data_IF_515593010870
#
_entry.id   IF_515593010870
#
_cell.length_a   1.000
_cell.length_b   1.000
_cell.length_c   1.000
_cell.angle_alpha   90.00
_cell.angle_beta   90.00
_cell.angle_gamma   90.00
#
_symmetry.space_group_name_H-M   'P 1'
#
loop_
_entity.id
_entity.type
_entity.pdbx_description
1 polymer ?
#
# COMPACT_ATOMS: atom_id res chain seq x y z
N UNK A 1 2.03 9.48 38.47
CA UNK A 1 1.52 10.21 36.92
C UNK A 1 0.65 10.92 37.47
N UNK A 2 0.01 11.81 38.74
CA UNK A 2 -0.78 12.89 38.99
C UNK A 2 -0.92 13.89 38.51
N UNK A 3 -0.09 14.73 37.62
CA UNK A 3 -0.38 15.86 36.93
C UNK A 3 -1.03 15.92 35.36
N UNK A 4 -1.29 14.65 34.68
CA UNK A 4 -1.93 14.55 33.55
C UNK A 4 -3.59 14.13 33.62
N UNK A 5 -4.42 14.11 34.30
CA UNK A 5 -5.89 14.21 34.53
C UNK A 5 -6.25 15.30 34.25
N UNK A 6 -5.32 16.37 34.41
CA UNK A 6 -6.04 17.47 34.46
C UNK A 6 -5.75 18.67 32.43
N UNK A 7 -5.46 17.34 31.66
CA UNK A 7 -4.73 18.57 30.46
C UNK A 7 -5.94 17.96 29.46
N UNK A 8 -5.86 19.33 28.96
CA UNK A 8 -6.87 19.37 27.73
C UNK A 8 -7.05 18.83 26.64
N UNK A 9 -7.50 18.38 26.06
CA UNK A 9 -6.93 17.75 24.52
C UNK A 9 -6.04 18.03 23.78
N UNK A 10 -5.55 19.32 23.07
CA UNK A 10 -5.02 19.84 22.76
C UNK A 10 -3.25 19.74 23.59
N UNK A 11 -3.53 19.69 24.86
CA UNK A 11 -2.17 19.50 25.81
C UNK A 11 -1.94 18.61 25.88
N UNK A 12 -2.75 17.50 25.52
CA UNK A 12 -2.51 16.07 25.19
C UNK A 12 -1.83 15.51 23.97
N UNK A 13 -2.17 16.39 23.03
CA UNK A 13 -1.75 15.92 21.69
C UNK A 13 0.06 16.65 21.50
N UNK A 14 -0.09 17.79 21.82
CA UNK A 14 1.72 18.38 22.22
C UNK A 14 2.57 17.66 23.00
N UNK A 15 1.83 17.28 24.65
CA UNK A 15 2.89 16.42 24.79
C UNK A 15 3.13 15.04 24.37
N UNK A 16 2.29 14.62 23.58
CA UNK A 16 1.91 13.12 22.98
C UNK A 16 3.19 13.72 21.45
N UNK A 17 3.35 14.09 20.97
CA UNK A 17 4.25 14.55 19.95
C UNK A 17 5.47 15.08 20.78
N UNK A 18 5.93 15.47 21.18
CA UNK A 18 6.99 16.13 22.09
C UNK A 18 7.93 14.45 22.90
N UNK A 19 6.61 13.77 23.48
CA UNK A 19 7.34 12.34 23.62
C UNK A 19 7.87 11.38 22.85
N UNK A 20 7.49 11.44 21.12
CA UNK A 20 7.58 11.37 20.40
C UNK A 20 8.70 11.34 19.77
N UNK A 21 9.11 12.86 19.35
CA UNK A 21 9.99 13.64 18.97
C UNK A 21 11.43 13.31 20.18
N UNK A 22 11.11 12.70 21.05
CA UNK A 22 12.79 12.73 22.24
C UNK A 22 12.36 11.06 21.90
N UNK A 23 11.57 10.33 21.15
CA UNK A 23 11.63 9.51 20.95
C UNK A 23 11.57 8.18 22.58
N UNK A 24 10.82 8.49 23.23
CA UNK A 24 10.15 8.49 25.12
C UNK A 24 8.97 7.77 24.74
N UNK A 25 8.93 6.68 23.82
CA UNK A 25 7.75 5.54 23.50
C UNK A 25 7.13 4.97 24.52
N UNK A 26 8.01 4.29 25.75
CA UNK A 26 7.54 4.02 26.93
C UNK A 26 6.55 5.17 27.65
N UNK A 27 7.20 5.77 27.81
CA UNK A 27 6.79 7.08 28.69
C UNK A 27 5.33 7.66 27.64
N UNK A 28 5.08 7.83 26.28
CA UNK A 28 4.08 7.94 25.52
C UNK A 28 3.09 7.24 25.32
N UNK A 29 3.25 5.63 25.66
CA UNK A 29 2.61 4.34 25.59
C UNK A 29 1.94 4.33 27.22
N UNK A 30 2.74 4.44 28.37
CA UNK A 30 2.29 4.69 29.22
C UNK A 30 0.78 5.50 29.18
N UNK A 31 1.07 6.74 28.61
CA UNK A 31 0.13 7.59 28.75
C UNK A 31 -0.94 7.45 27.30
N UNK A 32 -0.71 7.12 26.39
CA UNK A 32 -2.22 6.45 25.66
C UNK A 32 -2.64 5.35 25.83
N UNK A 33 -2.08 4.36 26.42
CA UNK A 33 -2.52 2.83 27.06
C UNK A 33 -1.76 2.38 25.62
N UNK A 34 -1.65 0.97 25.61
CA UNK A 34 -1.16 -0.24 24.44
C UNK A 34 -2.04 -0.04 23.64
N UNK A 35 -3.31 -0.21 23.55
CA UNK A 35 -4.56 -0.64 22.69
C UNK A 35 -4.31 0.70 21.64
N UNK A 36 -3.24 1.63 21.51
CA UNK A 36 -3.30 2.71 20.93
C UNK A 36 -1.69 2.58 20.24
N UNK A 37 -1.22 1.72 20.51
CA UNK A 37 0.24 1.54 19.70
C UNK A 37 -0.10 1.59 18.05
N UNK A 38 -0.96 1.43 17.46
CA UNK A 38 -1.22 1.51 15.82
C UNK A 38 -1.09 2.84 15.78
N UNK A 39 -1.74 4.09 16.74
CA UNK A 39 -2.13 5.30 16.84
C UNK A 39 -0.08 5.83 16.72
N UNK A 40 0.49 5.40 17.38
CA UNK A 40 1.78 6.02 18.02
C UNK A 40 2.57 5.52 17.14
N UNK A 41 2.53 4.30 16.51
CA UNK A 41 3.42 4.25 14.97
C UNK A 41 3.11 5.17 13.83
N UNK A 42 1.98 5.80 13.97
CA UNK A 42 1.32 6.84 12.68
C UNK A 42 2.52 7.67 12.80
N UNK A 43 2.19 8.20 14.45
CA UNK A 43 3.55 9.39 14.42
C UNK A 43 4.29 9.36 14.15
N UNK A 44 5.12 8.57 14.68
CA UNK A 44 6.33 7.60 14.89
C UNK A 44 6.86 8.08 13.52
N UNK A 45 6.17 7.00 12.54
CA UNK A 45 6.47 7.05 10.80
C UNK A 45 6.49 8.81 10.56
N UNK A 46 5.46 9.43 10.91
CA UNK A 46 5.17 10.94 10.55
C UNK A 46 6.31 11.81 10.72
N UNK A 47 7.25 11.45 12.15
CA UNK A 47 8.00 12.51 12.90
C UNK A 47 9.33 12.24 12.36
N UNK A 48 9.64 10.57 12.65
CA UNK A 48 11.08 10.60 12.16
C UNK A 48 11.20 9.63 11.00
N UNK A 49 10.00 8.95 10.10
CA UNK A 49 10.35 8.36 9.04
C UNK A 49 9.96 6.70 9.31
N UNK A 50 10.74 6.21 7.94
CA UNK A 50 10.28 4.49 7.97
C UNK A 50 11.33 3.87 8.89
N UNK A 51 12.68 4.37 9.26
CA UNK A 51 13.75 3.72 9.59
C UNK A 51 13.57 3.54 11.49
N UNK A 52 12.74 4.74 11.84
CA UNK A 52 12.45 4.57 13.15
C UNK A 52 11.05 4.02 13.36
N UNK A 53 10.10 3.92 13.12
CA UNK A 53 9.13 3.10 12.63
C UNK A 53 9.60 1.46 12.72
N UNK A 54 10.75 1.01 12.18
CA UNK A 54 11.11 -0.35 11.67
C UNK A 54 11.62 -0.99 13.75
N UNK A 55 12.57 0.35 14.16
CA UNK A 55 13.12 0.11 15.58
C UNK A 55 11.93 0.24 16.59
N UNK A 56 11.17 1.44 16.51
CA UNK A 56 9.82 1.38 16.94
C UNK A 56 8.64 -0.25 17.11
N UNK A 57 8.93 -0.63 15.78
CA UNK A 57 7.68 -2.00 15.99
C UNK A 57 8.54 -3.12 16.31
N UNK A 58 10.33 -3.34 16.60
CA UNK A 58 10.43 -4.25 16.86
C UNK A 58 9.82 -4.21 18.63
N UNK A 59 10.33 -3.23 19.39
CA UNK A 59 10.06 -3.11 21.11
C UNK A 59 8.20 -3.55 21.22
N UNK A 60 7.31 -1.86 20.23
CA UNK A 60 6.11 -2.40 19.96
C UNK A 60 5.35 -2.58 18.82
N UNK A 61 5.02 -3.72 18.85
CA UNK A 61 3.94 -4.10 17.26
C UNK A 61 3.06 -3.65 17.87
N UNK A 62 3.10 -3.05 16.33
CA UNK A 62 1.46 -2.59 15.74
C UNK A 62 0.93 -3.16 14.44
N UNK A 63 -0.27 -3.26 14.20
CA UNK A 63 -0.61 -3.57 12.77
C UNK A 63 -0.31 -2.58 11.62
N UNK A 64 -0.09 -1.28 12.23
CA UNK A 64 -0.20 -0.66 11.05
C UNK A 64 1.34 -0.41 10.91
N UNK A 65 2.08 -0.03 11.97
CA UNK A 65 4.01 -0.73 11.71
C UNK A 65 3.87 -1.83 10.71
N UNK A 66 3.45 -2.72 10.70
CA UNK A 66 3.51 -4.08 10.16
C UNK A 66 3.53 -3.64 8.66
N UNK A 67 2.01 -2.89 8.40
CA UNK A 67 1.44 -2.62 7.12
C UNK A 67 2.73 -2.15 6.30
N UNK A 68 2.60 -0.31 7.07
CA UNK A 68 3.49 0.39 6.61
C UNK A 68 4.87 -0.23 6.39
N UNK A 69 5.76 -1.24 7.07
CA UNK A 69 6.56 -1.34 6.71
C UNK A 69 6.90 -2.18 5.20
N UNK A 70 5.95 -3.25 5.50
CA UNK A 70 5.61 -4.14 4.15
C UNK A 70 5.78 -3.51 3.27
N UNK A 71 4.76 -2.27 3.47
CA UNK A 71 4.58 -1.79 1.94
C UNK A 71 5.25 -1.22 1.91
N UNK A 72 6.37 -0.60 2.33
CA UNK A 72 7.28 0.49 1.90
C UNK A 72 8.55 -0.57 1.33
N UNK A 73 8.75 -1.72 1.51
CA UNK A 73 9.62 -2.83 1.62
C UNK A 73 9.37 -3.17 0.07
N UNK A 74 8.19 -3.21 -0.68
CA UNK A 74 7.53 -4.00 -1.58
C UNK A 74 6.93 -5.37 -1.33
N UNK A 75 6.80 -5.46 0.06
CA UNK A 75 6.32 -6.84 0.03
C UNK A 75 4.81 -6.90 0.45
N UNK A 76 4.17 -6.17 -0.87
CA UNK A 76 2.61 -6.15 -0.74
C UNK A 76 1.72 -7.01 -0.31
N UNK A 77 1.99 -8.39 -0.51
CA UNK A 77 1.20 -9.81 -0.15
C UNK A 77 1.18 -9.83 1.45
N UNK A 78 2.18 -9.38 2.21
CA UNK A 78 1.97 -9.43 3.62
C UNK A 78 1.27 -8.27 3.78
N UNK A 79 1.53 -7.22 3.39
CA UNK A 79 0.88 -5.71 3.42
C UNK A 79 -0.58 -5.75 3.51
N UNK A 80 -0.89 -6.68 2.25
CA UNK A 80 -2.32 -6.56 2.32
C UNK A 80 -3.28 -7.79 2.90
N UNK A 81 -2.45 -8.40 4.03
CA UNK A 81 -2.75 -9.97 4.58
C UNK A 81 -2.97 -9.06 6.34
N UNK A 82 -2.23 -8.22 6.30
CA UNK A 82 -2.43 -7.22 7.62
C UNK A 82 -3.87 -7.25 7.97
N UNK A 83 -4.46 -7.90 9.29
CA UNK A 83 -5.49 -7.14 9.69
C UNK A 83 -6.06 -6.59 10.92
N UNK A 84 -6.66 -5.93 11.55
CA UNK A 84 -7.34 -5.57 13.38
C UNK A 84 -6.14 -3.70 12.89
N UNK A 85 -6.70 -3.28 11.43
CA UNK A 85 -5.90 -1.16 11.77
C UNK A 85 -7.40 -0.80 11.38
N UNK A 86 -7.79 -0.01 11.97
CA UNK A 86 -8.74 1.49 12.02
C UNK A 86 -8.13 2.15 10.39
N UNK A 87 -9.09 1.58 9.46
CA UNK A 87 -8.97 1.81 8.12
C UNK A 87 -8.91 3.53 7.80
N UNK A 88 -8.15 4.37 6.73
CA UNK A 88 -8.13 5.74 6.52
C UNK A 88 -8.13 5.77 5.19
N UNK A 89 -8.97 6.99 4.75
CA UNK A 89 -8.97 6.99 2.59
C UNK A 89 -7.24 6.41 2.93
N UNK A 90 -6.46 7.49 3.23
CA UNK A 90 -4.78 6.85 3.20
C UNK A 90 -4.81 5.38 3.17
N UNK A 91 -4.83 5.12 3.86
CA UNK A 91 -4.48 3.32 3.91
C UNK A 91 -5.59 2.65 3.21
N UNK A 92 -6.38 2.83 2.80
CA UNK A 92 -7.26 2.62 1.72
C UNK A 92 -6.55 2.43 -0.23
N UNK A 93 -6.47 3.63 0.18
CA UNK A 93 -5.61 3.98 -1.27
C UNK A 93 -4.11 3.15 -1.00
N UNK A 94 -2.99 3.23 -0.24
CA UNK A 94 -2.10 2.19 0.04
C UNK A 94 -2.53 0.49 -0.11
N UNK A 95 -3.53 0.15 0.65
CA UNK A 95 -4.04 -1.28 -0.08
C UNK A 95 -4.63 -0.97 -1.42
N UNK A 96 -5.05 -0.55 -1.88
CA UNK A 96 -5.63 -0.58 -2.93
C UNK A 96 -4.66 -0.96 -4.21
N UNK A 97 -3.65 -0.16 -3.87
CA UNK A 97 -2.17 -0.02 -4.68
C UNK A 97 -1.43 -1.65 -4.11
N UNK A 98 -1.31 -1.61 -3.17
CA UNK A 98 -0.46 -2.95 -2.93
C UNK A 98 -1.60 -4.20 -3.81
N UNK A 99 -2.45 -4.51 -3.57
CA UNK A 99 -3.59 -5.28 -4.56
C UNK A 99 -3.51 -5.11 -6.25
N UNK A 100 -3.25 -3.91 -6.39
CA UNK A 100 -2.72 -3.65 -8.25
C UNK A 100 -1.28 -4.51 -8.13
N UNK A 101 -0.32 -4.22 -7.56
CA UNK A 101 1.11 -4.56 -7.32
C UNK A 101 0.85 -6.38 -7.51
N UNK A 102 -0.24 -7.01 -6.64
CA UNK A 102 -0.15 -8.58 -6.86
C UNK A 102 -1.71 -8.71 -8.07
N UNK A 103 -1.55 -7.89 -8.68
CA UNK A 103 -2.84 -8.42 -9.93
C UNK A 103 -4.06 -8.54 -9.51
N UNK A 104 -4.09 -8.06 -8.70
CA UNK A 104 -5.93 -8.19 -7.14
C UNK A 104 -6.72 -7.26 -7.58
N UNK A 105 -6.96 -7.20 -9.29
CA UNK A 105 -7.84 -6.03 -9.08
C UNK A 105 -8.94 -5.28 -9.05
N UNK A 106 -9.90 -7.08 -8.65
CA UNK A 106 -11.05 -6.44 -7.90
C UNK A 106 -10.88 -5.88 -6.24
N UNK A 107 -10.34 -6.55 -5.98
CA UNK A 107 -9.45 -5.83 -4.40
C UNK A 107 -9.71 -4.25 -4.49
N UNK A 108 -8.59 -4.40 -5.47
CA UNK A 108 -7.93 -2.72 -5.81
C UNK A 108 -8.86 -1.63 -5.94
N UNK A 109 -9.96 -2.31 -7.07
CA UNK A 109 -11.35 -1.65 -7.00
C UNK A 109 -12.03 -1.15 -5.50
N UNK A 110 -12.69 -2.07 -4.88
CA UNK A 110 -12.65 -2.69 -3.47
C UNK A 110 -12.16 -1.57 -2.99
N UNK A 111 -11.02 -1.45 -2.79
CA UNK A 111 -10.33 0.02 -1.87
C UNK A 111 -10.55 0.70 -2.44
N UNK A 112 -10.30 1.47 -4.03
CA UNK A 112 -10.09 2.49 -4.24
C UNK A 112 -11.38 3.28 -4.02
N UNK A 113 -12.93 2.64 -4.07
CA UNK A 113 -14.11 2.84 -4.16
C UNK A 113 -14.03 3.15 -2.55
N UNK A 114 -13.62 2.69 -1.17
CA UNK A 114 -13.23 3.33 -0.05
C UNK A 114 -12.59 4.52 0.37
N UNK A 115 -11.32 4.49 -0.40
CA UNK A 115 -11.07 5.44 -0.34
C UNK A 115 -11.48 6.65 -0.91
N UNK A 116 -12.35 6.79 -2.42
CA UNK A 116 -12.82 8.17 -2.15
C UNK A 116 -11.73 8.53 -3.51
N UNK A 117 -10.61 7.58 -3.68
CA UNK A 117 -9.87 7.98 -4.45
C UNK A 117 -9.32 8.15 -6.16
N UNK A 118 -9.86 9.21 -6.77
CA UNK A 118 -9.92 9.27 -8.15
C UNK A 118 -8.54 8.98 -8.96
N UNK A 119 -7.20 9.24 -8.50
CA UNK A 119 -6.02 8.79 -8.76
C UNK A 119 -5.64 7.60 -8.74
N UNK A 120 -6.83 6.74 -7.93
CA UNK A 120 -5.86 5.00 -7.50
C UNK A 120 -7.41 4.43 -8.40
N UNK A 121 -7.86 5.45 -9.19
CA UNK A 121 -9.27 4.78 -9.37
C UNK A 121 -8.48 4.84 -11.06
N UNK A 122 -8.02 5.61 -11.55
CA UNK A 122 -7.26 6.24 -12.63
C UNK A 122 -6.51 4.78 -13.06
N UNK A 123 -5.54 5.02 -12.25
CA UNK A 123 -4.07 3.56 -11.99
C UNK A 123 -5.01 2.40 -12.31
N UNK A 124 -6.31 2.00 -11.72
CA UNK A 124 -7.07 0.60 -12.27
C UNK A 124 -7.47 0.61 -13.03
N UNK A 125 -8.29 1.83 -14.13
CA UNK A 125 -8.82 1.68 -15.04
C UNK A 125 -7.61 1.50 -16.09
N UNK A 126 -6.19 2.58 -15.98
CA UNK A 126 -5.19 2.40 -16.99
C UNK A 126 -4.40 0.66 -17.28
N UNK A 127 -4.23 0.13 -15.87
CA UNK A 127 -4.32 -1.37 -15.55
C UNK A 127 -5.08 -1.94 -16.19
N UNK A 128 -6.47 -1.71 -16.00
CA UNK A 128 -7.29 -2.66 -16.68
C UNK A 128 -7.30 -2.69 -18.10
N UNK A 129 -7.30 -1.77 -18.74
CA UNK A 129 -7.20 -1.24 -20.13
C UNK A 129 -5.91 -2.09 -20.86
N UNK A 130 -4.61 -2.26 -20.27
CA UNK A 130 -3.80 -2.97 -20.38
C UNK A 130 -4.08 -4.63 -20.40
N UNK A 131 -4.73 -5.03 -19.51
CA UNK A 131 -5.08 -6.67 -19.33
C UNK A 131 -5.75 -6.68 -20.48
N UNK A 132 -6.92 -5.97 -20.59
CA UNK A 132 -7.74 -5.87 -22.04
C UNK A 132 -6.85 -6.08 -23.12
N UNK A 133 -5.94 -5.37 -23.89
CA UNK A 133 -5.00 -5.34 -24.47
C UNK A 133 -3.62 -6.28 -24.95
N UNK A 134 -3.07 -6.73 -23.47
CA UNK A 134 -2.78 -8.18 -23.32
C UNK A 134 -3.50 -9.35 -23.90
N UNK A 135 -4.65 -9.43 -22.95
CA UNK A 135 -5.39 -10.56 -23.75
C UNK A 135 -5.59 -10.82 -25.03
N UNK A 136 -6.47 -9.94 -25.69
CA UNK A 136 -6.14 -9.02 -27.60
C UNK A 136 -4.75 -10.08 -27.91
N UNK A 137 -4.09 -9.21 -27.52
CA UNK A 137 -2.21 -9.42 -28.59
C UNK A 137 -2.44 -11.14 -28.23
N UNK A 138 -2.37 -11.70 -27.22
CA UNK A 138 -2.15 -13.23 -26.81
C UNK A 138 -2.73 -13.97 -27.41
N UNK A 139 -4.27 -13.54 -27.85
CA UNK A 139 -5.45 -14.28 -29.01
C UNK A 139 -4.61 -13.66 -30.22
N UNK A 140 -4.54 -13.25 -30.57
CA UNK A 140 -3.35 -12.61 -31.45
C UNK A 140 -2.37 -13.56 -31.91
N UNK A 141 -1.75 -13.63 -31.47
CA UNK A 141 -0.15 -14.32 -31.14
C UNK A 141 -0.84 -16.46 -31.40
N UNK A 142 -1.50 -16.55 -30.64
CA UNK A 142 -2.04 -18.02 -30.86
C UNK A 142 -3.11 -18.26 -31.83
N UNK A 143 -3.44 -17.13 -32.79
CA UNK A 143 -4.47 -17.70 -33.78
C UNK A 143 -3.32 -17.35 -35.03
N UNK A 144 -2.41 -16.68 -35.15
CA UNK A 144 -1.31 -16.61 -36.13
C UNK A 144 -0.35 -17.79 -35.88
N UNK A 145 -0.28 -18.06 -34.86
CA UNK A 145 0.40 -19.52 -35.01
C UNK A 145 -0.11 -20.78 -34.59
N UNK A 146 -1.61 -21.09 -35.03
CA UNK A 146 -2.26 -21.43 -35.36
C UNK A 146 -2.86 -22.27 -36.90
N UNK A 147 -2.48 -20.63 -37.42
CA UNK A 147 -2.64 -20.72 -38.94
C UNK A 147 -1.90 -21.21 -39.59
N UNK A 148 -2.25 -21.97 -41.30
CA UNK A 148 -1.20 -22.75 -41.65
C UNK A 148 0.02 -21.64 -42.74
N UNK A 149 -0.47 -20.43 -42.90
CA UNK A 149 0.12 -19.66 -43.18
C UNK A 149 0.89 -18.36 -41.99
N UNK A 150 1.67 -19.43 -41.51
CA UNK A 150 2.06 -18.69 -40.02
C UNK A 150 3.41 -17.32 -40.67
N UNK A 151 2.78 -16.10 -40.14
CA UNK A 151 3.37 -15.25 -40.34
C UNK A 151 4.07 -14.50 -38.92
N UNK A 152 5.74 -15.41 -39.15
CA UNK A 152 6.76 -15.46 -38.35
C UNK A 152 6.91 -13.40 -38.19
N UNK A 153 6.92 -12.68 -38.57
CA UNK A 153 7.24 -11.54 -38.35
C UNK A 153 6.23 -10.35 -37.98
N UNK A 154 4.52 -11.18 -37.88
CA UNK A 154 4.11 -10.75 -37.08
C UNK A 154 3.61 -11.19 -35.69
N UNK A 155 4.38 -12.23 -35.67
CA UNK A 155 4.52 -12.56 -34.44
C UNK A 155 5.40 -12.16 -33.17
N UNK A 156 5.99 -11.72 -33.93
CA UNK A 156 7.46 -10.94 -33.66
C UNK A 156 6.77 -9.87 -32.69
N UNK A 157 6.06 -8.99 -33.93
CA UNK A 157 5.82 -7.24 -34.06
C UNK A 157 4.97 -7.44 -32.36
N UNK A 158 3.73 -8.63 -32.31
CA UNK A 158 2.76 -8.73 -31.56
C UNK A 158 3.51 -9.00 -30.32
N UNK A 159 4.54 -10.00 -30.26
CA UNK A 159 5.46 -9.76 -29.34
C UNK A 159 5.88 -8.79 -28.47
N UNK A 160 6.63 -7.76 -29.23
CA UNK A 160 7.09 -6.34 -28.63
C UNK A 160 6.00 -5.68 -28.29
N UNK A 161 4.86 -5.35 -28.72
CA UNK A 161 3.74 -4.96 -28.23
C UNK A 161 3.33 -5.35 -26.82
N UNK A 162 3.35 -6.73 -26.94
CA UNK A 162 3.49 -7.37 -25.12
C UNK A 162 4.23 -6.99 -24.36
N UNK A 163 5.53 -6.99 -24.66
CA UNK A 163 6.55 -6.29 -24.07
C UNK A 163 6.90 -5.36 -23.42
N UNK A 164 6.46 -4.61 -24.50
CA UNK A 164 6.13 -2.58 -23.87
C UNK A 164 4.79 -2.68 -22.95
N UNK A 165 3.54 -3.62 -23.20
CA UNK A 165 2.21 -3.48 -22.41
C UNK A 165 2.66 -4.13 -20.90
N UNK A 166 3.44 -5.21 -21.00
CA UNK A 166 4.21 -5.59 -19.85
C UNK A 166 4.85 -4.66 -19.10
N UNK A 167 5.24 -4.04 -19.83
CA UNK A 167 6.45 -3.18 -18.67
C UNK A 167 5.52 -1.67 -18.65
N UNK A 168 4.35 -1.28 -19.37
CA UNK A 168 4.03 0.03 -19.09
C UNK A 168 3.46 -0.38 -17.48
N UNK A 169 1.93 -2.59 -17.89
CA UNK A 169 1.43 -2.06 -15.86
C UNK A 169 2.72 -2.33 -14.87
N UNK A 170 3.48 -2.92 -15.12
CA UNK A 170 4.60 -3.07 -14.10
C UNK A 170 5.05 -1.30 -13.64
N UNK A 171 4.93 -0.36 -14.50
CA UNK A 171 5.36 0.83 -14.02
C UNK A 171 3.97 1.47 -13.04
N UNK A 172 2.84 1.20 -13.11
CA UNK A 172 1.45 2.17 -12.98
C UNK A 172 1.49 1.54 -11.22
#
# INVERSE_FOLDING_TARGET
LQGMENLTESERQTLLHFLVELKKYDQALQYVGKENTSSLAKQVMKVHGLEELISFQEAYPSPLGEFKIAFHHGEYQQAVDVQDMTMSPKLYKQKGIAYLRLDQLEDAKKMASEAKNDELNKKINEYQEIEERLTKINSQIETEKKSEDQNQSKIDSLKEQQDDLESLKNNI
#
